data_IF_020004446813
#
_entry.id   IF_020004446813
#
_cell.length_a   1.000
_cell.length_b   1.000
_cell.length_c   1.000
_cell.angle_alpha   90.00
_cell.angle_beta   90.00
_cell.angle_gamma   90.00
#
_symmetry.space_group_name_H-M   'P 1'
#
loop_
_entity.id
_entity.type
_entity.pdbx_description
1 polymer ?
#
# COMPACT_ATOMS: atom_id res chain seq x y z
N UNK A 1 19.58 -4.17 7.38
CA UNK A 1 19.01 -3.54 6.91
C UNK A 1 17.95 -4.61 6.80
N UNK A 2 16.14 -3.77 7.15
CA UNK A 2 14.99 -4.86 7.25
C UNK A 2 14.94 -5.50 5.77
N UNK A 3 14.78 -6.61 5.55
CA UNK A 3 13.89 -7.37 4.11
C UNK A 3 12.69 -7.36 4.05
N UNK A 4 12.20 -6.91 3.16
CA UNK A 4 10.67 -7.07 3.26
C UNK A 4 10.26 -7.86 2.40
N UNK A 5 9.83 -9.05 2.73
CA UNK A 5 8.96 -9.83 2.33
C UNK A 5 7.97 -9.93 1.70
N UNK A 6 7.87 -10.95 0.81
CA UNK A 6 6.06 -10.53 0.22
C UNK A 6 4.94 -10.63 0.37
N UNK A 7 5.21 -11.19 1.67
CA UNK A 7 3.36 -11.34 2.80
C UNK A 7 3.33 -10.10 3.28
N UNK A 8 4.61 -9.13 3.69
CA UNK A 8 4.66 -8.10 4.16
C UNK A 8 4.44 -7.22 2.75
N UNK A 9 4.43 -6.92 1.81
CA UNK A 9 4.07 -6.32 0.56
C UNK A 9 2.52 -6.47 0.59
N UNK A 10 2.19 -7.63 0.26
CA UNK A 10 0.76 -8.56 0.02
C UNK A 10 -0.13 -7.46 1.63
N UNK A 11 0.37 -7.80 2.76
CA UNK A 11 -0.65 -6.69 4.01
C UNK A 11 -0.47 -5.46 3.69
N UNK A 12 1.01 -4.66 3.16
CA UNK A 12 0.68 -3.84 3.03
C UNK A 12 -0.64 -3.02 2.04
N UNK A 13 -0.60 -4.05 0.73
CA UNK A 13 -1.34 -3.36 -0.27
C UNK A 13 -3.05 -3.87 0.08
N UNK A 14 -2.96 -4.74 0.48
CA UNK A 14 -4.55 -4.67 1.67
C UNK A 14 -5.07 -3.58 1.73
N UNK A 15 -3.88 -3.10 2.98
CA UNK A 15 -4.65 -2.38 3.66
C UNK A 15 -4.84 -0.84 3.13
N UNK A 16 -3.52 -0.34 2.07
CA UNK A 16 -3.90 0.27 1.49
C UNK A 16 -5.33 0.22 0.65
N UNK A 17 -5.53 -0.92 -0.12
CA UNK A 17 -6.86 -1.19 -0.82
C UNK A 17 -7.99 -0.65 -0.25
N UNK A 18 -8.05 -1.68 1.23
CA UNK A 18 -8.85 -0.86 2.08
C UNK A 18 -8.67 0.71 2.28
N UNK A 19 -8.43 1.28 2.42
CA UNK A 19 -8.12 2.72 2.85
C UNK A 19 -8.39 3.65 1.59
N UNK A 20 -8.23 2.94 0.36
CA UNK A 20 -8.59 3.90 -0.84
C UNK A 20 -10.36 3.69 -0.69
N UNK A 21 -10.72 2.72 -0.91
CA UNK A 21 -12.29 1.82 -0.55
C UNK A 21 -12.99 2.75 -1.45
N UNK A 22 -12.63 2.49 -3.08
CA UNK A 22 -13.68 2.99 -4.23
C UNK A 22 -13.08 4.88 -4.48
N UNK A 23 -12.08 5.32 -3.86
CA UNK A 23 -11.79 6.26 -3.96
C UNK A 23 -10.45 6.12 -5.36
N UNK A 24 -10.28 7.87 -5.90
CA UNK A 24 -9.56 7.87 -6.78
C UNK A 24 -8.54 8.23 -6.57
N UNK A 25 -8.01 8.98 -5.04
CA UNK A 25 -7.11 9.54 -4.83
C UNK A 25 -6.95 9.05 -3.20
N UNK A 26 -5.62 8.73 -2.84
CA UNK A 26 -5.18 8.61 -1.34
C UNK A 26 -4.51 9.37 -0.62
N UNK A 27 -4.41 10.14 -0.22
CA UNK A 27 -3.57 10.48 0.93
C UNK A 27 -3.60 10.81 2.77
N UNK A 28 -2.95 9.69 3.17
CA UNK A 28 -2.50 8.99 4.49
C UNK A 28 -1.40 8.36 4.95
N UNK A 29 -1.61 7.97 6.33
CA UNK A 29 -0.60 7.05 7.16
C UNK A 29 -1.61 5.97 7.92
N UNK A 30 -1.08 4.69 7.18
CA UNK A 30 -1.32 3.45 7.21
C UNK A 30 -0.27 2.89 8.58
N UNK A 31 -0.69 2.17 9.55
CA UNK A 31 0.62 2.32 11.11
C UNK A 31 -0.33 0.67 11.12
N UNK A 32 0.73 -0.33 11.39
CA UNK A 32 0.14 -1.78 11.56
C UNK A 32 1.16 -2.58 12.30
N UNK A 33 1.00 -3.33 12.09
CA UNK A 33 2.52 -4.41 12.76
C UNK A 33 2.21 -5.83 11.98
N UNK A 34 3.48 -6.16 11.45
CA UNK A 34 3.51 -7.21 10.74
C UNK A 34 4.61 -8.11 11.59
N UNK A 35 4.57 -9.06 12.68
CA UNK A 35 5.40 -9.87 13.25
C UNK A 35 5.54 -8.79 14.38
N UNK A 36 6.68 -9.22 15.06
CA UNK A 36 7.55 -8.36 15.74
C UNK A 36 7.75 -6.97 14.97
N UNK A 37 7.58 -6.27 13.90
CA UNK A 37 8.01 -4.88 13.32
C UNK A 37 6.42 -4.49 13.18
N UNK A 38 6.55 -3.06 13.76
CA UNK A 38 5.90 -1.50 13.39
C UNK A 38 6.24 -1.33 12.14
N UNK A 39 4.80 -1.44 11.45
CA UNK A 39 5.47 -0.53 10.08
C UNK A 39 4.39 1.02 10.07
N UNK A 40 4.56 1.62 9.10
CA UNK A 40 4.08 3.15 9.36
C UNK A 40 4.38 3.12 7.68
N UNK A 41 3.51 3.04 6.54
CA UNK A 41 2.97 3.89 5.70
C UNK A 41 2.61 4.54 5.03
N UNK A 42 2.99 5.59 4.68
CA UNK A 42 2.78 7.20 4.05
C UNK A 42 2.82 7.36 2.99
N UNK A 43 1.38 7.80 2.26
CA UNK A 43 1.60 7.89 0.74
C UNK A 43 0.44 8.85 0.46
N UNK A 44 0.95 9.77 -0.45
CA UNK A 44 -0.42 10.63 -1.23
C UNK A 44 -0.54 9.50 -2.80
N UNK A 45 -1.59 9.02 -3.01
CA UNK A 45 -1.52 8.36 -4.44
C UNK A 45 -2.48 8.55 -4.92
N UNK A 46 -2.08 8.48 -6.54
CA UNK A 46 -3.66 8.91 -7.48
C UNK A 46 -3.81 7.17 -7.59
N UNK A 47 -5.07 7.17 -7.62
CA UNK A 47 -5.77 5.60 -8.03
C UNK A 47 -6.44 5.97 -9.61
N UNK A 48 -5.96 4.70 -10.45
CA UNK A 48 -6.57 4.79 -11.87
C UNK A 48 -7.61 3.41 -11.81
N UNK A 49 -8.73 3.75 -12.26
CA UNK A 49 -9.22 2.54 -12.57
C UNK A 49 -10.14 2.30 -13.99
N UNK A 50 -9.99 0.91 -14.33
CA UNK A 50 -10.40 0.49 -15.53
C UNK A 50 -12.11 0.21 -15.43
N UNK A 51 -12.86 0.68 -16.57
CA UNK A 51 -14.21 1.01 -16.66
C UNK A 51 -14.26 -0.43 -17.31
N UNK A 52 -15.18 -1.14 -16.64
CA UNK A 52 -15.75 -2.02 -17.18
C UNK A 52 -17.07 -1.93 -17.83
N UNK A 53 -16.98 -2.07 -19.19
CA UNK A 53 -18.72 -2.10 -19.89
C UNK A 53 -19.63 -2.71 -19.70
N UNK A 54 -19.24 -3.24 -18.59
CA UNK A 54 -20.50 -4.25 -17.99
C UNK A 54 -21.44 -3.54 -17.28
N UNK A 55 -22.74 -3.58 -17.33
CA UNK A 55 -23.72 -3.12 -16.48
C UNK A 55 -23.90 -3.63 -15.06
N UNK A 56 -23.17 -4.56 -14.80
CA UNK A 56 -23.65 -4.93 -13.57
C UNK A 56 -22.44 -5.11 -12.25
N UNK A 57 -21.39 -4.06 -13.33
CA UNK A 57 -20.33 -3.99 -12.46
C UNK A 57 -20.27 -2.84 -11.69
N UNK A 58 -20.93 -2.80 -10.21
CA UNK A 58 -20.42 -1.42 -9.82
C UNK A 58 -18.86 -1.27 -9.04
N UNK A 59 -18.03 -2.61 -9.17
CA UNK A 59 -16.79 -1.83 -8.70
C UNK A 59 -15.84 -2.17 -10.00
N UNK A 60 -15.51 -0.74 -9.97
CA UNK A 60 -14.42 -0.54 -11.44
C UNK A 60 -13.19 -0.79 -10.68
N UNK A 61 -12.19 -2.01 -11.18
CA UNK A 61 -10.91 -2.52 -10.34
C UNK A 61 -9.95 -1.46 -10.56
N UNK A 62 -9.01 -1.46 -9.11
CA UNK A 62 -7.83 -1.30 -10.07
C UNK A 62 -7.09 -0.88 -10.74
N UNK A 63 -6.54 -0.27 -11.86
CA UNK A 63 -5.71 -0.57 -13.04
C UNK A 63 -4.16 -0.17 -12.94
N UNK A 64 -3.97 0.86 -12.14
CA UNK A 64 -2.57 1.75 -11.48
C UNK A 64 -2.75 2.17 -10.54
N UNK A 65 -1.96 2.44 -9.24
CA UNK A 65 -1.45 3.50 -8.72
C UNK A 65 -0.15 4.07 -8.62
N UNK A 66 -0.53 5.45 -9.03
CA UNK A 66 0.62 6.24 -9.15
C UNK A 66 0.95 7.05 -7.75
N UNK A 67 1.80 7.19 -7.07
CA UNK A 67 2.31 7.34 -6.34
C UNK A 67 2.88 9.22 -6.47
N UNK A 68 2.38 9.82 -5.27
CA UNK A 68 3.10 11.36 -5.71
C UNK A 68 3.88 11.13 -4.85
N UNK A 69 3.87 10.68 -3.73
CA UNK A 69 5.04 10.33 -2.76
C UNK A 69 4.45 9.26 -1.73
N UNK A 70 5.95 8.76 -1.20
CA UNK A 70 5.50 7.81 -0.40
C UNK A 70 6.80 7.50 0.48
N UNK A 71 6.47 7.26 1.54
CA UNK A 71 7.75 6.66 2.75
C UNK A 71 6.89 5.24 3.55
N UNK A 72 8.00 4.59 4.06
CA UNK A 72 7.40 3.36 4.87
C UNK A 72 8.51 3.07 5.74
N UNK A 73 8.16 3.25 7.16
CA UNK A 73 8.95 3.18 8.25
C UNK A 73 8.65 1.88 8.69
N UNK A 74 9.89 1.12 9.41
CA UNK A 74 9.93 -0.16 9.78
C UNK A 74 10.27 -0.13 11.49
N UNK A 75 10.02 0.00 12.51
CA UNK A 75 10.67 0.04 13.84
C UNK A 75 10.50 -1.67 14.62
N UNK A 76 11.29 -1.52 14.97
CA UNK A 76 11.82 -2.60 16.44
C UNK A 76 11.80 -2.36 18.02
N UNK A 77 12.00 -2.91 18.45
CA UNK A 77 11.61 -2.83 19.92
C UNK A 77 13.30 -1.86 20.08
N UNK A 78 14.35 -1.64 19.52
CA UNK A 78 15.10 -0.93 19.60
C UNK A 78 15.37 0.23 18.61
N UNK A 79 13.99 0.75 17.93
CA UNK A 79 14.22 1.67 17.08
C UNK A 79 13.84 1.65 15.80
N UNK A 80 13.96 2.79 15.04
CA UNK A 80 13.76 2.57 13.19
C UNK A 80 14.83 1.87 13.06
N UNK A 81 14.53 1.36 11.94
CA UNK A 81 15.19 0.00 10.64
C UNK A 81 14.84 0.10 9.38
N UNK A 82 16.32 0.79 8.61
CA UNK A 82 16.56 0.67 7.40
C UNK A 82 15.75 0.06 6.74
N UNK A 83 14.59 -0.26 5.83
CA UNK A 83 14.42 -0.92 5.00
C UNK A 83 14.02 -1.03 3.40
N UNK A 84 14.33 -2.09 2.57
CA UNK A 84 14.32 -1.91 0.92
C UNK A 84 13.07 -1.93 0.68
N UNK A 85 11.99 -1.48 0.97
CA UNK A 85 10.47 -1.70 0.72
C UNK A 85 10.32 -0.64 -0.71
N UNK A 86 10.00 -1.00 -1.59
CA UNK A 86 9.70 -0.14 -2.94
C UNK A 86 8.01 -0.43 -3.34
N UNK A 87 7.56 0.73 -3.29
CA UNK A 87 6.27 1.06 -4.13
C UNK A 87 5.89 0.26 -5.48
N UNK A 88 7.10 0.08 -6.28
CA UNK A 88 6.52 -0.47 -7.21
C UNK A 88 6.29 -1.94 -7.30
N UNK A 89 7.04 -2.27 -6.33
CA UNK A 89 6.81 -4.04 -5.62
C UNK A 89 5.56 -4.28 -5.01
N UNK A 90 5.01 -3.19 -4.34
CA UNK A 90 3.78 -3.80 -3.49
C UNK A 90 2.78 -3.47 -4.38
N UNK A 91 2.80 -2.93 -5.41
CA UNK A 91 1.40 -2.59 -5.91
C UNK A 91 0.90 -3.91 -7.00
N UNK A 92 1.90 -4.73 -7.37
CA UNK A 92 1.70 -5.83 -7.66
C UNK A 92 0.55 -6.77 -7.18
N UNK A 93 0.28 -6.30 -5.88
CA UNK A 93 -0.29 -7.09 -5.13
C UNK A 93 -1.49 -6.60 -4.78
N UNK A 94 -2.11 -5.05 -5.17
CA UNK A 94 -3.24 -4.22 -5.30
C UNK A 94 -4.41 -4.95 -6.56
#
# INVERSE_FOLDING_TARGET
MYSVSSELYHEAAARLSDAIDGGNYFSGSLAFRFGDTDCRFTASVIVYRTRLSQPEGDAEPVSDLVPVWWEFHTFSAEGEMLNDFDFSEMKRFV
#
